data_IF_002544066689
#
_entry.id   IF_002544066689
#
_cell.length_a   1.000
_cell.length_b   1.000
_cell.length_c   1.000
_cell.angle_alpha   90.00
_cell.angle_beta   90.00
_cell.angle_gamma   90.00
#
_symmetry.space_group_name_H-M   'P 1'
#
loop_
_entity.id
_entity.type
_entity.pdbx_description
1 polymer ?
#
# COMPACT_ATOMS: atom_id res chain seq x y z
N UNK A 1 -22.74 17.98 -25.74
CA UNK A 1 -22.11 16.29 -25.77
C UNK A 1 -22.42 16.25 -23.98
N UNK A 2 -23.47 15.29 -23.79
CA UNK A 2 -23.50 14.55 -22.59
C UNK A 2 -22.43 13.54 -21.82
N UNK A 3 -22.06 13.77 -20.47
CA UNK A 3 -20.75 12.96 -19.89
C UNK A 3 -21.76 11.99 -19.20
N UNK A 4 -21.05 10.66 -19.00
CA UNK A 4 -21.30 10.08 -18.36
C UNK A 4 -21.16 10.35 -16.73
N UNK A 5 -22.41 10.28 -16.13
CA UNK A 5 -22.05 10.61 -14.75
C UNK A 5 -22.05 8.72 -14.07
N UNK A 6 -20.98 8.56 -13.58
CA UNK A 6 -20.61 7.51 -12.96
C UNK A 6 -20.63 7.29 -11.52
N UNK A 7 -21.33 6.20 -10.82
CA UNK A 7 -21.58 6.07 -9.75
C UNK A 7 -20.93 4.78 -8.64
N UNK A 8 -21.35 4.75 -7.36
CA UNK A 8 -20.34 3.36 -6.47
C UNK A 8 -20.89 2.08 -7.42
N UNK A 9 -22.30 2.12 -8.06
CA UNK A 9 -22.69 1.17 -8.32
C UNK A 9 -22.20 0.71 -10.08
N UNK A 10 -21.10 1.86 -10.02
CA UNK A 10 -20.02 1.31 -11.31
C UNK A 10 -19.11 0.44 -11.40
N UNK A 11 -18.42 0.65 -9.81
CA UNK A 11 -17.11 0.21 -9.66
C UNK A 11 -16.88 -1.09 -10.10
N UNK A 12 -18.02 -2.29 -9.92
CA UNK A 12 -17.25 -3.77 -10.26
C UNK A 12 -17.64 -3.28 -12.12
N UNK A 13 -18.29 -2.95 -12.81
CA UNK A 13 -18.04 -3.14 -13.71
C UNK A 13 -16.53 -2.10 -14.50
N UNK A 14 -16.33 -1.15 -13.71
CA UNK A 14 -15.11 -0.06 -14.00
C UNK A 14 -13.87 -0.92 -13.04
N UNK A 15 -13.84 -1.74 -12.20
CA UNK A 15 -12.98 -2.28 -11.89
C UNK A 15 -12.35 -3.92 -12.79
N UNK A 16 -13.29 -4.17 -13.52
CA UNK A 16 -13.23 -5.04 -14.67
C UNK A 16 -11.98 -4.81 -15.79
N UNK A 17 -12.53 -3.38 -16.10
CA UNK A 17 -11.67 -2.43 -17.22
C UNK A 17 -10.53 -2.02 -17.06
N UNK A 18 -10.20 -1.46 -15.53
CA UNK A 18 -8.75 -1.09 -14.90
C UNK A 18 -8.06 -2.26 -14.65
N UNK A 19 -8.23 -3.51 -14.80
CA UNK A 19 -7.55 -4.22 -14.94
C UNK A 19 -6.12 -4.35 -15.78
N UNK A 20 -5.16 -4.25 -15.24
CA UNK A 20 -3.96 -4.81 -16.47
C UNK A 20 -3.43 -5.59 -16.55
N UNK A 21 -2.59 -6.14 -17.23
CA UNK A 21 -1.76 -7.68 -17.48
C UNK A 21 -0.54 -7.61 -16.10
N UNK A 22 -0.21 -6.70 -15.61
CA UNK A 22 0.72 -6.56 -14.58
C UNK A 22 0.15 -6.65 -12.91
N UNK A 23 -0.89 -6.59 -13.02
CA UNK A 23 -1.53 -6.76 -11.41
C UNK A 23 -1.70 -8.18 -11.32
N UNK A 24 -1.43 -8.65 -11.76
CA UNK A 24 -1.64 -10.48 -12.19
C UNK A 24 -0.43 -10.93 -10.72
N UNK A 25 0.35 -9.74 -10.78
CA UNK A 25 1.82 -9.95 -9.99
C UNK A 25 1.45 -9.47 -8.68
N UNK A 26 0.50 -8.61 -8.25
CA UNK A 26 0.51 -7.94 -7.29
C UNK A 26 -0.14 -8.97 -6.19
N UNK A 27 0.48 -9.46 -4.75
CA UNK A 27 -0.07 -10.75 -3.93
C UNK A 27 -0.80 -10.17 -3.15
N UNK A 28 -0.42 -8.73 -2.03
CA UNK A 28 -1.67 -8.69 -1.09
C UNK A 28 -0.53 -7.49 -0.65
N UNK A 29 -1.69 -6.23 0.03
CA UNK A 29 -1.48 -4.67 0.44
C UNK A 29 -2.41 -4.50 1.19
N UNK A 30 -1.32 -3.72 2.37
CA UNK A 30 -2.13 -3.33 3.35
C UNK A 30 -2.75 -1.71 3.10
N UNK A 31 -4.04 -1.80 3.12
CA UNK A 31 -4.64 -0.18 3.19
C UNK A 31 -4.99 0.04 4.04
N UNK A 32 -4.27 1.36 4.53
CA UNK A 32 -4.64 2.20 5.93
C UNK A 32 -5.98 2.84 5.52
N UNK A 33 -6.74 3.22 4.29
CA UNK A 33 -7.29 3.77 4.38
C UNK A 33 -8.87 2.76 4.74
N UNK A 34 -8.55 1.93 4.07
CA UNK A 34 -9.89 0.51 4.20
C UNK A 34 -9.90 0.00 5.59
N UNK A 35 -8.37 -0.36 6.30
CA UNK A 35 -7.72 -0.59 7.56
C UNK A 35 -7.62 -2.16 7.62
N UNK A 36 -7.23 -2.49 6.25
CA UNK A 36 -7.11 -3.75 5.97
C UNK A 36 -6.14 -4.52 5.27
N UNK A 37 -6.04 -6.28 4.69
CA UNK A 37 -5.69 -6.36 3.73
C UNK A 37 -5.92 -6.57 2.36
N UNK A 38 -5.93 -6.22 1.75
CA UNK A 38 -6.09 -6.14 0.31
C UNK A 38 -5.48 -6.94 -0.80
N UNK A 39 -6.06 -7.94 -1.76
CA UNK A 39 -5.64 -8.72 -2.85
C UNK A 39 -5.99 -8.06 -3.91
N UNK A 40 -6.93 -7.22 -4.25
CA UNK A 40 -7.10 -7.09 -5.78
C UNK A 40 -6.51 -5.75 -5.21
N UNK A 41 -5.75 -5.04 -6.36
CA UNK A 41 -5.21 -3.61 -6.56
C UNK A 41 -6.22 -2.64 -6.91
N UNK A 42 -7.22 -2.79 -7.58
CA UNK A 42 -8.86 -2.26 -7.76
C UNK A 42 -9.39 -1.13 -6.16
N UNK A 43 -9.01 -2.13 -5.33
CA UNK A 43 -9.00 -1.80 -3.76
C UNK A 43 -8.20 -1.04 -3.00
N UNK A 44 -6.68 -1.00 -3.88
CA UNK A 44 -5.68 -0.14 -3.51
C UNK A 44 -5.96 1.25 -3.57
N UNK A 45 -6.33 1.83 -3.11
CA UNK A 45 -7.26 3.27 -3.16
C UNK A 45 -5.94 4.29 -2.25
N UNK A 46 -6.39 5.47 -2.65
CA UNK A 46 -5.57 6.49 -2.01
C UNK A 46 -6.80 8.01 -1.85
N UNK A 47 -7.08 8.87 -0.79
CA UNK A 47 -7.92 10.39 -1.03
C UNK A 47 -7.03 10.89 -2.69
N UNK A 48 -7.76 11.81 -2.98
CA UNK A 48 -7.42 12.60 -4.49
C UNK A 48 -7.00 13.85 -3.61
N UNK A 49 -7.24 14.16 -2.19
CA UNK A 49 -6.74 14.74 -1.76
C UNK A 49 -5.60 15.09 -1.09
N UNK A 50 -5.16 13.73 -0.38
CA UNK A 50 -3.65 13.42 0.43
C UNK A 50 -2.87 13.91 -0.56
N UNK A 51 -1.97 15.18 0.50
CA UNK A 51 -1.00 15.60 -0.02
C UNK A 51 0.10 14.87 -0.57
N UNK A 52 0.29 13.30 -0.61
CA UNK A 52 1.15 12.69 -1.32
C UNK A 52 0.66 12.28 -2.43
N UNK A 53 -0.65 12.66 -2.64
CA UNK A 53 -0.94 12.56 -4.63
C UNK A 53 -1.05 13.73 -5.26
N UNK A 54 -1.33 14.97 -4.45
CA UNK A 54 -0.85 16.22 -5.70
C UNK A 54 0.36 16.87 -5.45
N UNK A 55 1.15 17.36 -4.41
CA UNK A 55 2.37 17.85 -3.53
C UNK A 55 3.53 16.46 -3.67
N UNK A 56 3.82 15.35 -4.09
CA UNK A 56 4.47 13.74 -3.55
C UNK A 56 5.00 14.41 -2.15
N UNK A 57 4.05 14.58 -1.33
CA UNK A 57 5.18 15.37 -0.27
C UNK A 57 4.54 13.87 0.30
N UNK A 58 5.76 12.44 0.75
CA UNK A 58 5.84 11.61 1.51
C UNK A 58 6.96 10.56 1.33
N UNK A 59 7.20 9.62 1.69
CA UNK A 59 8.67 9.27 2.17
C UNK A 59 7.84 7.49 2.25
N UNK A 60 9.03 6.42 1.00
CA UNK A 60 9.16 5.48 1.21
C UNK A 60 9.99 4.82 1.53
N UNK A 61 10.01 3.19 1.93
CA UNK A 61 10.98 2.66 1.99
C UNK A 61 10.89 1.03 1.28
N UNK A 62 12.09 0.44 1.08
CA UNK A 62 11.71 -0.82 -0.23
C UNK A 62 12.68 -1.97 0.48
N UNK A 63 12.15 -3.42 1.35
CA UNK A 63 13.23 -4.22 1.35
C UNK A 63 12.99 -5.44 0.80
N UNK A 64 13.84 -6.14 1.21
CA UNK A 64 13.73 -8.14 0.34
C UNK A 64 13.14 -8.61 1.08
N UNK A 65 12.20 -9.60 0.98
CA UNK A 65 11.92 -11.19 1.15
C UNK A 65 11.66 -11.86 0.36
N UNK A 66 12.59 -12.77 1.13
CA UNK A 66 13.28 -13.82 0.07
C UNK A 66 12.72 -15.49 0.29
N UNK A 67 12.27 -16.61 0.00
CA UNK A 67 12.00 -17.96 0.76
C UNK A 67 10.76 -17.43 1.85
N UNK A 68 10.33 -16.22 1.96
CA UNK A 68 9.51 -15.64 2.92
C UNK A 68 10.33 -15.13 4.51
N UNK A 69 11.70 -14.79 4.16
CA UNK A 69 11.93 -14.01 5.11
C UNK A 69 12.65 -12.93 4.39
N UNK A 70 12.29 -12.10 5.44
CA UNK A 70 12.66 -10.68 5.55
C UNK A 70 13.90 -10.25 5.74
N UNK A 71 14.92 -9.41 4.95
CA UNK A 71 16.03 -8.88 5.36
C UNK A 71 15.91 -7.83 5.89
N UNK A 72 16.80 -7.88 7.10
CA UNK A 72 17.04 -6.31 8.32
C UNK A 72 15.55 -5.45 8.36
N UNK A 73 14.58 -6.05 8.85
CA UNK A 73 13.54 -4.83 8.57
C UNK A 73 13.43 -4.02 9.55
N UNK A 74 13.90 -4.61 10.90
CA UNK A 74 14.28 -3.05 12.14
C UNK A 74 14.95 -2.03 11.77
N UNK A 75 15.73 -2.50 10.50
CA UNK A 75 16.32 -1.35 10.25
C UNK A 75 16.22 -0.53 8.78
N UNK A 76 15.27 -1.13 7.90
CA UNK A 76 14.66 -0.48 7.21
C UNK A 76 13.42 0.30 8.18
N UNK A 77 13.04 0.38 8.91
CA UNK A 77 11.75 0.85 9.36
C UNK A 77 12.47 1.89 10.05
N UNK A 78 13.49 1.61 10.94
CA UNK A 78 14.04 2.68 11.49
C UNK A 78 14.37 3.99 10.43
N UNK A 79 15.23 3.33 9.15
CA UNK A 79 15.29 4.28 8.29
C UNK A 79 14.00 4.84 7.84
N UNK A 80 12.64 4.62 8.00
CA UNK A 80 11.58 5.25 7.02
C UNK A 80 11.53 6.04 8.52
N UNK A 81 11.42 5.99 9.91
CA UNK A 81 11.06 7.00 10.92
C UNK A 81 12.01 7.77 10.45
N UNK A 82 13.57 7.44 10.69
CA UNK A 82 14.52 9.33 10.29
C UNK A 82 13.92 9.96 8.94
N UNK A 83 13.79 9.31 8.11
CA UNK A 83 13.40 9.58 6.63
C UNK A 83 11.93 10.58 6.83
N UNK A 84 11.23 10.12 7.39
CA UNK A 84 9.69 10.82 8.35
C UNK A 84 10.13 12.41 9.07
N UNK A 85 11.15 12.08 9.92
CA UNK A 85 11.14 13.19 10.53
C UNK A 85 11.92 13.99 10.12
N UNK A 86 12.76 14.19 9.09
CA UNK A 86 13.65 14.50 8.36
C UNK A 86 12.58 15.69 7.30
N UNK A 87 11.67 15.70 6.54
CA UNK A 87 10.39 16.02 6.06
C UNK A 87 9.24 16.27 7.30
N UNK A 88 9.55 16.30 8.42
CA UNK A 88 8.56 16.76 9.58
C UNK A 88 7.05 16.38 9.77
N UNK A 89 7.35 14.90 9.20
CA UNK A 89 5.96 13.67 9.31
C UNK A 89 6.25 13.02 10.03
N UNK A 90 4.93 12.65 10.93
CA UNK A 90 5.06 11.22 11.61
C UNK A 90 4.57 10.09 11.63
N UNK A 91 5.22 9.27 11.88
CA UNK A 91 4.66 7.89 11.36
C UNK A 91 3.27 7.85 12.62
N UNK A 92 2.27 7.54 11.53
CA UNK A 92 0.97 7.10 12.40
C UNK A 92 1.08 5.72 13.32
N UNK A 93 2.21 4.95 13.61
CA UNK A 93 2.26 4.37 14.30
C UNK A 93 3.65 3.37 14.51
N UNK A 94 3.67 3.08 16.19
CA UNK A 94 5.15 2.42 16.36
C UNK A 94 5.65 1.43 15.29
N UNK A 95 7.17 1.41 15.49
CA UNK A 95 7.81 0.49 14.42
C UNK A 95 7.53 -0.88 14.58
N UNK A 96 7.29 -1.41 15.69
CA UNK A 96 6.43 -2.69 15.98
C UNK A 96 4.88 -2.77 15.32
N UNK A 97 4.22 -2.27 15.75
CA UNK A 97 3.54 -2.09 14.79
C UNK A 97 2.98 -2.30 13.11
N UNK A 98 4.06 -1.15 13.18
CA UNK A 98 4.20 -1.21 11.80
C UNK A 98 5.04 -3.01 10.90
N UNK A 99 5.61 -3.10 11.88
CA UNK A 99 6.61 -4.62 11.77
C UNK A 99 5.27 -5.54 11.64
N UNK A 100 3.94 -5.84 12.50
CA UNK A 100 3.18 -6.40 12.71
C UNK A 100 2.03 -6.40 11.24
N UNK A 101 1.99 -5.41 10.56
CA UNK A 101 1.25 -4.96 9.67
C UNK A 101 1.96 -5.99 8.56
N UNK A 102 3.42 -5.33 8.14
CA UNK A 102 4.47 -6.15 7.06
C UNK A 102 4.13 -7.35 7.36
N UNK A 103 4.09 -8.14 8.06
CA UNK A 103 4.50 -9.01 8.56
C UNK A 103 2.62 -10.11 8.14
N UNK A 104 2.13 -9.58 9.01
CA UNK A 104 0.61 -9.76 8.46
C UNK A 104 0.05 -9.57 7.34
N UNK A 105 0.92 -9.20 5.83
CA UNK A 105 0.44 -8.49 4.85
C UNK A 105 1.12 -9.50 3.87
N UNK A 106 2.38 -10.32 4.54
CA UNK A 106 3.25 -10.96 3.84
C UNK A 106 2.79 -12.22 4.10
N UNK A 107 2.33 -12.59 5.19
CA UNK A 107 1.64 -13.81 5.68
C UNK A 107 0.29 -13.70 4.80
N UNK A 108 -0.11 -12.97 4.73
CA UNK A 108 -1.84 -13.17 3.72
C UNK A 108 -1.38 -13.29 2.83
N UNK A 109 -0.62 -12.61 1.50
CA UNK A 109 -0.13 -13.19 -0.01
C UNK A 109 0.14 -14.58 -0.09
N UNK A 110 0.42 -15.41 0.91
CA UNK A 110 1.14 -16.63 1.12
C UNK A 110 2.23 -16.88 0.42
N UNK A 111 2.49 -16.09 -0.50
CA UNK A 111 3.96 -16.66 -1.36
C UNK A 111 4.88 -17.03 -0.84
N UNK A 112 5.66 -17.68 -1.36
CA UNK A 112 7.24 -17.67 -1.11
C UNK A 112 8.14 -17.86 -2.72
N UNK A 113 8.40 -17.12 -2.74
CA UNK A 113 9.54 -16.55 -3.88
C UNK A 113 10.55 -17.53 -4.21
#
# INVERSE_FOLDING_TARGET
>A
MTLPHLGLEDCQRLAENLVKPYHQNYLAMYSSVLGGVVTDPFLMTIPVDDHMVHRGDGIFEAFKCVNGNIYNLRAHLERLERSARAVYLTLPASLDHISDLVIGTIRIAGARD
#
